data_IF_276908716147
#
_entry.id   IF_276908716147
#
_cell.length_a   1.000
_cell.length_b   1.000
_cell.length_c   1.000
_cell.angle_alpha   90.00
_cell.angle_beta   90.00
_cell.angle_gamma   90.00
#
_symmetry.space_group_name_H-M   'P 1'
#
loop_
_entity.id
_entity.type
_entity.pdbx_description
1 polymer ?
#
# COMPACT_ATOMS: atom_id res chain seq x y z
N UNK A 1 -7.34 14.79 -11.85
CA UNK A 1 -6.62 14.91 -12.96
C UNK A 1 -5.02 15.14 -12.98
N UNK A 2 -4.48 14.50 -11.52
CA UNK A 2 -3.34 14.14 -11.37
C UNK A 2 -2.90 13.01 -11.01
N UNK A 3 -3.77 12.04 -10.72
CA UNK A 3 -3.66 10.60 -10.21
C UNK A 3 -2.79 9.82 -11.57
N UNK A 4 -3.75 10.30 -12.84
CA UNK A 4 -2.70 9.30 -13.72
C UNK A 4 -1.68 9.00 -14.25
N UNK A 5 -0.80 9.87 -14.17
CA UNK A 5 0.72 9.77 -14.25
C UNK A 5 1.26 10.42 -13.15
N UNK A 6 1.01 10.15 -12.04
CA UNK A 6 1.46 10.15 -10.62
C UNK A 6 1.97 8.68 -9.89
N UNK A 7 3.08 8.03 -10.23
CA UNK A 7 3.50 7.00 -9.94
C UNK A 7 2.79 6.56 -8.44
N UNK A 8 1.95 7.51 -7.41
CA UNK A 8 1.70 7.79 -6.26
C UNK A 8 0.06 7.01 -6.26
N UNK A 9 0.24 5.92 -5.12
CA UNK A 9 -1.10 5.07 -4.76
C UNK A 9 -1.54 4.58 -3.54
N UNK A 10 -2.44 5.23 -2.90
CA UNK A 10 -2.93 4.47 -2.02
C UNK A 10 -3.18 2.99 -2.09
N UNK A 11 -2.52 2.46 -1.42
CA UNK A 11 -2.38 0.99 -1.07
C UNK A 11 -3.00 0.55 0.23
N UNK A 12 -4.09 -0.10 0.45
CA UNK A 12 -4.67 -0.32 1.43
C UNK A 12 -4.15 -2.06 2.11
N UNK A 13 -3.73 -1.82 2.72
CA UNK A 13 -3.25 -3.10 3.45
C UNK A 13 -3.96 -3.85 4.94
N UNK A 14 -3.92 -5.25 5.06
CA UNK A 14 -4.63 -5.90 6.11
C UNK A 14 -4.45 -5.42 7.26
N UNK A 15 -5.15 -5.28 7.94
CA UNK A 15 -5.02 -4.31 9.14
C UNK A 15 -4.17 -5.01 10.02
N UNK A 16 -3.17 -4.06 10.70
CA UNK A 16 -1.89 -4.86 10.72
C UNK A 16 -1.83 -3.73 12.65
N UNK A 17 -1.17 -4.61 13.34
CA UNK A 17 -1.39 -3.79 15.27
C UNK A 17 0.07 -2.77 14.94
N UNK A 18 -0.29 -1.74 15.51
CA UNK A 18 0.49 -0.45 15.62
C UNK A 18 1.13 -0.46 17.44
N UNK A 19 2.23 -0.15 17.16
CA UNK A 19 2.64 -0.12 18.67
C UNK A 19 2.89 0.89 19.03
N UNK A 20 2.30 1.34 20.64
CA UNK A 20 1.69 2.85 21.33
C UNK A 20 2.75 2.77 22.58
N UNK A 21 4.18 3.21 22.02
CA UNK A 21 4.71 3.65 23.29
C UNK A 21 4.72 3.83 24.27
N UNK A 22 3.99 3.11 25.42
CA UNK A 22 3.60 4.30 26.96
C UNK A 22 5.22 5.04 27.92
N UNK A 23 4.90 6.21 27.87
CA UNK A 23 5.80 7.33 28.02
C UNK A 23 6.30 8.45 27.06
N UNK A 24 6.87 8.05 26.30
CA UNK A 24 7.67 8.86 24.85
C UNK A 24 6.19 9.67 24.36
N UNK A 25 5.58 8.69 24.21
CA UNK A 25 4.00 9.11 23.58
C UNK A 25 3.26 9.67 24.96
N UNK A 26 2.87 10.34 25.16
CA UNK A 26 2.29 11.20 26.69
C UNK A 26 0.85 10.31 26.86
N UNK A 27 0.21 9.74 25.80
CA UNK A 27 -0.91 9.01 25.95
C UNK A 27 -0.76 7.38 25.87
N UNK A 28 -1.02 6.59 26.82
CA UNK A 28 -1.22 4.99 26.87
C UNK A 28 -3.08 4.48 26.17
N UNK A 29 -2.82 3.36 25.79
CA UNK A 29 -4.03 2.44 25.26
C UNK A 29 -5.44 2.93 26.43
N UNK A 30 -4.44 2.89 27.61
CA UNK A 30 -5.61 3.24 28.89
C UNK A 30 -6.65 4.14 28.53
N UNK A 31 -5.64 5.32 28.38
CA UNK A 31 -6.48 6.96 28.08
C UNK A 31 -7.07 7.25 26.62
N UNK A 32 -6.94 6.22 25.67
CA UNK A 32 -7.38 5.93 24.61
C UNK A 32 -8.87 5.77 24.55
N UNK A 33 -9.17 4.73 26.00
CA UNK A 33 -10.04 3.56 25.75
C UNK A 33 -10.79 4.11 27.27
N UNK A 34 -10.51 4.70 27.78
CA UNK A 34 -11.62 5.79 28.73
C UNK A 34 -13.01 6.06 28.54
N UNK A 35 -13.77 6.00 28.56
CA UNK A 35 -15.13 6.53 28.22
C UNK A 35 -15.79 8.10 28.85
N UNK A 36 -14.77 8.04 29.79
CA UNK A 36 -14.61 9.52 30.70
C UNK A 36 -13.08 10.23 30.93
N UNK A 37 -12.41 10.29 29.84
CA UNK A 37 -11.14 10.38 29.59
C UNK A 37 -11.42 12.06 28.56
N UNK A 38 -10.61 12.76 28.84
CA UNK A 38 -10.44 13.80 28.15
C UNK A 38 -10.10 13.83 27.02
N UNK A 39 -9.80 13.06 26.25
CA UNK A 39 -9.25 12.91 24.87
C UNK A 39 -9.70 11.58 24.26
N UNK A 40 -10.51 11.74 23.54
CA UNK A 40 -11.64 10.45 22.82
C UNK A 40 -9.92 10.16 21.54
N UNK A 41 -10.21 9.02 20.93
CA UNK A 41 -9.27 8.30 19.77
C UNK A 41 -10.00 9.06 18.76
N UNK A 42 -10.86 9.42 18.56
CA UNK A 42 -11.21 10.10 16.97
C UNK A 42 -10.78 11.43 17.24
N UNK A 43 -10.56 12.15 18.43
CA UNK A 43 -9.86 13.42 18.44
C UNK A 43 -8.40 13.59 18.21
N UNK A 44 -7.84 12.13 18.31
CA UNK A 44 -6.70 11.72 18.03
C UNK A 44 -6.32 11.40 16.57
N UNK A 45 -7.25 11.86 15.45
CA UNK A 45 -7.50 10.89 14.12
C UNK A 45 -8.22 11.97 13.29
N UNK A 46 -6.94 13.01 13.11
CA UNK A 46 -7.71 14.02 12.59
C UNK A 46 -8.05 14.01 10.52
N UNK A 47 -7.71 13.10 10.56
CA UNK A 47 -8.09 12.87 8.92
C UNK A 47 -9.29 12.16 8.80
N UNK A 48 -10.24 12.63 8.64
CA UNK A 48 -11.34 11.97 7.43
C UNK A 48 -11.73 11.57 6.41
N UNK A 49 -11.58 10.72 5.53
CA UNK A 49 -11.35 10.55 4.23
C UNK A 49 -11.54 8.93 3.69
N UNK A 50 -12.35 9.39 2.30
CA UNK A 50 -12.41 8.43 1.85
C UNK A 50 -11.38 7.56 0.94
N UNK A 51 -10.72 6.96 0.81
CA UNK A 51 -9.96 6.38 -0.35
C UNK A 51 -9.97 5.30 -0.71
N UNK A 52 -9.64 5.53 -2.23
CA UNK A 52 -9.86 4.05 -2.93
C UNK A 52 -8.96 3.94 -3.65
N UNK A 53 -8.39 2.31 -3.68
CA UNK A 53 -7.22 2.17 -4.38
C UNK A 53 -8.22 1.15 -5.73
N UNK A 54 -7.60 1.08 -6.69
CA UNK A 54 -8.41 -0.12 -7.43
C UNK A 54 -6.89 -1.48 -7.98
N UNK A 55 -6.95 -2.46 -7.78
CA UNK A 55 -6.04 -3.37 -8.46
C UNK A 55 -6.47 -4.18 -9.46
N UNK A 56 -5.76 -4.18 -10.39
CA UNK A 56 -6.18 -4.71 -11.44
C UNK A 56 -4.93 -6.21 -12.15
N UNK A 57 -5.79 -7.01 -12.24
CA UNK A 57 -4.82 -8.18 -12.63
C UNK A 57 -5.22 -8.95 -13.87
N UNK A 58 -4.20 -8.75 -15.25
CA UNK A 58 -4.59 -9.61 -16.56
C UNK A 58 -4.67 -10.89 -16.35
N UNK A 59 -4.94 -11.41 -17.72
CA UNK A 59 -4.40 -12.92 -18.01
C UNK A 59 -3.27 -13.49 -17.61
N UNK A 60 -2.47 -12.90 -17.30
CA UNK A 60 -0.81 -13.16 -17.62
C UNK A 60 -0.67 -12.92 -15.80
N UNK A 61 -1.73 -12.91 -14.99
CA UNK A 61 -0.99 -12.48 -13.07
C UNK A 61 -0.80 -11.38 -12.86
N UNK A 62 -0.12 -10.38 -14.20
CA UNK A 62 0.14 -9.25 -13.81
C UNK A 62 -0.53 -8.32 -12.64
N UNK A 63 -0.34 -7.68 -11.93
CA UNK A 63 -0.95 -6.87 -11.00
C UNK A 63 -0.57 -5.01 -11.26
N UNK A 64 -1.04 -4.66 -11.73
CA UNK A 64 -1.52 -3.03 -11.18
C UNK A 64 -1.86 -2.18 -10.41
N UNK A 65 -2.33 -1.65 -10.02
CA UNK A 65 -2.60 -0.24 -8.83
C UNK A 65 -2.75 1.21 -9.58
N UNK A 66 -4.02 1.34 -9.20
CA UNK A 66 -4.26 2.72 -10.22
C UNK A 66 -5.77 2.86 -10.23
N UNK A 67 -6.01 4.13 -10.58
CA UNK A 67 -7.75 3.89 -11.22
C UNK A 67 -7.82 3.53 -12.49
N UNK A 68 -8.00 2.69 -12.90
CA UNK A 68 -8.52 2.42 -14.38
C UNK A 68 -10.00 2.45 -14.41
N UNK A 69 -10.38 3.27 -15.51
CA UNK A 69 -12.03 3.48 -16.12
C UNK A 69 -12.44 2.40 -16.56
N UNK A 70 -11.67 1.78 -17.28
CA UNK A 70 -12.89 1.09 -18.06
C UNK A 70 -12.07 -0.69 -17.85
N UNK A 71 -13.07 -1.57 -17.92
CA UNK A 71 -12.28 -2.97 -17.96
C UNK A 71 -11.63 -4.06 -19.12
N UNK A 72 -11.31 -4.72 -19.15
CA UNK A 72 -10.89 -5.65 -20.01
C UNK A 72 -11.37 -7.04 -20.08
N UNK A 73 -11.88 -7.54 -21.20
CA UNK A 73 -12.57 -8.82 -20.86
C UNK A 73 -11.78 -9.86 -20.53
N UNK A 74 -12.10 -10.90 -19.14
CA UNK A 74 -11.21 -12.09 -18.63
C UNK A 74 -10.64 -11.10 -17.49
N UNK A 75 -10.86 -9.94 -16.98
CA UNK A 75 -9.64 -9.41 -16.37
C UNK A 75 -10.33 -9.53 -14.67
N UNK A 76 -9.16 -9.58 -13.84
CA UNK A 76 -9.86 -9.90 -12.81
C UNK A 76 -9.59 -8.18 -12.04
N UNK A 77 -10.41 -7.50 -11.39
CA UNK A 77 -10.45 -6.38 -10.37
C UNK A 77 -11.26 -6.40 -8.78
N UNK A 78 -10.20 -5.64 -8.13
CA UNK A 78 -10.28 -5.76 -6.63
C UNK A 78 -10.58 -4.18 -6.46
N UNK A 79 -11.77 -3.18 -6.60
CA UNK A 79 -11.92 -2.05 -6.07
C UNK A 79 -11.80 -2.03 -4.34
N UNK A 80 -11.06 -1.33 -3.70
CA UNK A 80 -11.27 -1.18 -2.11
C UNK A 80 -11.69 0.24 -1.90
N UNK A 81 -12.60 0.42 -1.01
CA UNK A 81 -12.77 1.63 -0.26
C UNK A 81 -12.49 1.37 0.55
N UNK A 82 -11.81 2.53 1.03
CA UNK A 82 -11.48 2.66 3.04
C UNK A 82 -12.28 4.04 3.29
N UNK A 83 -13.19 3.81 4.15
CA UNK A 83 -13.96 5.31 5.02
C UNK A 83 -13.45 5.01 6.60
N UNK A 84 -12.31 5.99 6.62
CA UNK A 84 -11.45 6.44 7.74
C UNK A 84 -11.13 7.51 8.39
N UNK A 85 -11.34 7.13 9.68
CA UNK A 85 -10.86 8.47 10.62
C UNK A 85 -9.13 7.45 11.19
N UNK A 86 -8.08 8.08 10.45
CA UNK A 86 -6.63 7.93 10.48
C UNK A 86 -6.08 9.49 10.98
N UNK A 87 -4.85 9.50 11.41
CA UNK A 87 -3.77 9.97 11.31
C UNK A 87 -2.55 9.22 10.54
N UNK A 88 -1.79 10.32 9.85
CA UNK A 88 -0.13 9.66 8.99
C UNK A 88 0.95 9.41 9.88
N UNK A 89 1.45 8.49 9.87
CA UNK A 89 2.83 8.02 10.04
C UNK A 89 4.09 8.20 9.04
N UNK A 90 5.23 8.51 9.02
CA UNK A 90 5.83 8.91 8.20
C UNK A 90 7.23 7.80 8.73
N UNK A 91 7.48 6.74 7.72
CA UNK A 91 8.16 5.54 8.02
C UNK A 91 9.20 5.33 7.20
N UNK A 92 10.66 5.69 7.84
CA UNK A 92 12.20 5.72 6.80
C UNK A 92 12.10 3.88 6.43
N UNK A 93 11.98 4.20 5.22
CA UNK A 93 11.82 2.37 4.61
C UNK A 93 13.01 2.38 3.33
N UNK A 94 14.11 1.57 3.49
CA UNK A 94 15.30 1.43 2.90
C UNK A 94 14.60 0.05 1.84
N UNK A 95 14.73 0.33 0.86
CA UNK A 95 14.56 -0.45 -0.58
C UNK A 95 15.56 -0.54 -1.30
N UNK A 96 16.17 -2.17 -1.59
CA UNK A 96 16.81 -2.70 -2.60
C UNK A 96 16.13 -3.56 -3.30
N UNK A 97 16.20 -3.05 -4.95
CA UNK A 97 15.79 -3.64 -5.85
C UNK A 97 16.85 -4.42 -6.49
N UNK A 98 16.71 -5.73 -7.14
CA UNK A 98 17.54 -6.48 -7.49
C UNK A 98 17.08 -7.34 -9.20
N UNK A 99 17.07 -7.07 -10.05
CA UNK A 99 16.69 -7.90 -10.92
C UNK A 99 17.93 -9.15 -12.01
N UNK A 100 17.52 -10.06 -12.57
CA UNK A 100 18.43 -10.65 -13.70
C UNK A 100 18.70 -9.81 -14.50
N UNK A 101 20.67 -9.29 -14.77
CA UNK A 101 20.62 -8.54 -16.01
C UNK A 101 21.17 -9.60 -17.05
N UNK A 102 20.96 -9.31 -18.26
CA UNK A 102 22.02 -9.59 -19.31
C UNK A 102 22.86 -8.81 -19.31
N UNK A 103 24.49 -9.56 -19.16
CA UNK A 103 25.42 -8.46 -19.71
C UNK A 103 26.23 -9.38 -20.90
N UNK A 104 26.37 -8.23 -21.90
CA UNK A 104 27.36 -8.50 -23.02
C UNK A 104 28.26 -7.58 -23.00
N UNK A 105 29.50 -8.26 -23.05
CA UNK A 105 31.12 -7.82 -23.30
C UNK A 105 31.78 -8.33 -24.76
N UNK A 106 32.08 -7.24 -25.48
CA UNK A 106 32.37 -7.21 -26.73
C UNK A 106 33.93 -6.68 -26.14
N UNK A 107 34.74 -7.82 -26.39
CA UNK A 107 35.93 -7.22 -26.79
C UNK A 107 36.83 -7.25 -27.68
N UNK A 108 36.96 -6.21 -28.74
CA UNK A 108 38.03 -5.83 -29.71
C UNK A 108 39.56 -6.12 -29.64
N UNK A 109 39.76 -6.63 -30.16
CA UNK A 109 41.47 -6.72 -30.64
C UNK A 109 41.66 -7.42 -31.79
N UNK A 110 43.11 -6.88 -32.30
CA UNK A 110 42.99 -7.28 -34.21
C UNK A 110 42.65 -8.40 -34.55
N UNK A 111 41.45 -8.74 -35.24
CA UNK A 111 40.67 -9.66 -36.15
C UNK A 111 40.36 -10.63 -35.52
N UNK A 112 39.87 -10.40 -34.44
CA UNK A 112 38.75 -11.14 -33.91
C UNK A 112 37.59 -10.49 -33.01
N UNK A 113 36.64 -10.70 -33.20
CA UNK A 113 35.74 -10.16 -31.75
C UNK A 113 34.94 -11.58 -31.12
N UNK A 114 35.25 -11.25 -29.81
CA UNK A 114 34.70 -12.19 -28.96
C UNK A 114 33.45 -11.40 -28.34
N UNK A 115 32.52 -12.63 -28.11
CA UNK A 115 31.09 -12.06 -27.65
C UNK A 115 30.77 -13.05 -26.32
N UNK A 116 30.73 -12.86 -25.03
CA UNK A 116 30.24 -13.19 -23.94
C UNK A 116 28.94 -12.71 -23.17
N UNK A 117 28.12 -13.27 -23.14
CA UNK A 117 27.02 -13.40 -22.32
C UNK A 117 26.91 -14.03 -21.02
N UNK A 118 26.52 -13.19 -20.13
CA UNK A 118 26.01 -13.67 -18.55
C UNK A 118 24.68 -13.17 -18.39
N UNK A 119 24.20 -14.41 -17.37
CA UNK A 119 22.88 -13.91 -16.80
C UNK A 119 23.21 -13.81 -15.32
N UNK A 120 23.35 -12.66 -14.41
CA UNK A 120 23.42 -12.34 -13.38
C UNK A 120 22.46 -11.71 -12.25
N UNK A 121 22.21 -11.65 -11.13
CA UNK A 121 21.24 -10.79 -10.45
C UNK A 121 22.42 -9.22 -9.90
N UNK A 122 21.68 -8.54 -9.83
CA UNK A 122 22.13 -7.34 -9.87
C UNK A 122 21.56 -6.13 -9.27
N UNK A 123 21.84 -5.02 -8.18
CA UNK A 123 20.92 -4.36 -7.54
C UNK A 123 21.16 -3.11 -8.88
N UNK A 124 19.81 -2.82 -9.30
CA UNK A 124 19.06 -1.51 -10.05
C UNK A 124 18.67 -0.54 -9.45
N UNK A 125 18.78 0.71 -10.25
CA UNK A 125 17.81 1.69 -9.45
C UNK A 125 16.49 1.88 -10.01
N UNK A 126 16.01 2.50 -8.90
CA UNK A 126 14.65 2.86 -8.87
C UNK A 126 13.95 3.48 -10.21
N UNK A 127 14.71 4.66 -10.43
CA UNK A 127 14.51 5.50 -11.67
C UNK A 127 14.92 4.97 -13.13
N UNK A 128 15.59 4.40 -13.28
CA UNK A 128 16.64 3.73 -14.64
C UNK A 128 15.72 2.91 -15.30
N UNK A 129 15.02 2.93 -16.22
CA UNK A 129 14.20 2.02 -17.40
C UNK A 129 15.39 1.24 -17.55
N UNK A 130 14.36 0.03 -18.74
CA UNK A 130 15.10 -0.77 -19.06
C UNK A 130 16.75 -1.60 -19.67
N UNK A 131 16.94 -0.50 -20.25
CA UNK A 131 18.33 -0.37 -21.16
C UNK A 131 19.81 0.96 -20.14
N UNK A 132 20.80 0.34 -19.64
CA UNK A 132 21.82 1.13 -19.19
C UNK A 132 23.33 0.23 -20.34
N UNK A 133 23.76 1.45 -21.04
CA UNK A 133 25.14 1.10 -21.51
C UNK A 133 25.71 1.70 -20.36
N UNK A 134 26.70 0.97 -20.11
CA UNK A 134 28.10 1.76 -19.47
C UNK A 134 29.09 1.15 -20.15
N UNK A 135 29.65 2.65 -20.89
CA UNK A 135 30.83 2.77 -21.12
C UNK A 135 32.14 2.93 -20.22
N UNK A 136 33.28 1.83 -20.58
CA UNK A 136 34.61 1.78 -19.81
C UNK A 136 35.67 2.49 -20.98
N UNK A 137 36.37 3.80 -20.95
CA UNK A 137 36.62 4.33 -21.70
C UNK A 137 38.77 3.63 -20.94
N UNK A 138 39.02 2.44 -20.64
CA UNK A 138 40.03 2.24 -20.76
C UNK A 138 40.93 1.45 -22.03
N UNK A 139 42.00 1.56 -21.99
CA UNK A 139 43.15 1.47 -23.33
C UNK A 139 42.46 -0.51 -24.32
N UNK A 140 41.80 -0.87 -23.51
CA UNK A 140 40.77 -1.71 -24.17
C UNK A 140 39.56 -1.65 -24.66
N UNK A 141 39.03 -1.41 -25.89
CA UNK A 141 37.54 -1.06 -26.36
C UNK A 141 36.52 -2.48 -25.89
N UNK A 142 36.74 -2.45 -24.55
CA UNK A 142 35.58 -3.00 -24.28
C UNK A 142 34.38 -2.31 -23.86
N UNK A 143 33.29 -2.86 -25.00
CA UNK A 143 31.68 -2.33 -24.17
C UNK A 143 31.04 -3.20 -23.53
N UNK A 144 30.29 -2.79 -22.58
CA UNK A 144 29.51 -3.70 -21.96
C UNK A 144 28.43 -3.37 -21.70
N UNK A 145 27.45 -4.17 -22.65
CA UNK A 145 25.82 -3.58 -22.49
C UNK A 145 25.49 -4.83 -21.03
N UNK A 146 24.32 -4.20 -20.73
CA UNK A 146 23.67 -4.32 -19.48
C UNK A 146 22.29 -4.66 -19.75
N UNK A 147 21.12 -5.48 -19.90
CA UNK A 147 19.90 -5.52 -20.17
C UNK A 147 19.45 -5.82 -19.16
N UNK A 148 18.26 -5.08 -18.54
CA UNK A 148 17.15 -5.76 -17.46
C UNK A 148 16.29 -6.72 -17.88
N UNK A 149 16.11 -8.05 -17.20
CA UNK A 149 15.23 -8.76 -17.60
C UNK A 149 14.21 -8.25 -16.78
N UNK A 150 12.57 -7.97 -17.49
CA UNK A 150 11.61 -7.56 -16.88
C UNK A 150 11.09 -8.41 -16.48
N UNK A 151 10.11 -8.35 -14.96
CA UNK A 151 9.35 -9.63 -14.31
C UNK A 151 10.37 -10.36 -13.58
N UNK A 152 11.45 -9.91 -13.51
CA UNK A 152 12.47 -10.56 -12.39
C UNK A 152 13.11 -10.16 -11.63
N UNK A 153 12.07 -9.19 -11.23
CA UNK A 153 12.43 -8.10 -9.85
C UNK A 153 11.97 -8.22 -8.73
N UNK A 154 13.01 -8.35 -7.80
CA UNK A 154 13.01 -8.69 -6.39
C UNK A 154 13.43 -7.49 -5.49
N UNK A 155 12.54 -7.62 -4.76
CA UNK A 155 12.53 -6.10 -3.41
C UNK A 155 12.93 -6.74 -2.41
N UNK A 156 13.86 -6.10 -1.55
CA UNK A 156 14.66 -6.35 -0.03
C UNK A 156 14.18 -5.15 0.72
N UNK A 157 13.45 -5.41 1.39
CA UNK A 157 12.87 -4.15 2.16
C UNK A 157 13.22 -4.57 3.59
N UNK A 158 13.64 -3.11 4.08
CA UNK A 158 14.23 -2.83 5.35
C UNK A 158 13.64 -1.46 6.15
N UNK A 159 12.71 -1.88 7.59
CA UNK A 159 12.20 -0.60 8.08
C UNK A 159 13.61 -0.34 9.59
N UNK A 160 13.40 1.19 9.21
CA UNK A 160 14.44 1.51 10.48
C UNK A 160 14.06 2.44 11.16
N UNK A 161 14.14 2.46 12.70
CA UNK A 161 13.97 3.29 13.95
C UNK A 161 14.34 5.21 13.18
N UNK A 162 14.10 6.00 13.45
CA UNK A 162 14.36 7.00 13.52
C UNK A 162 15.71 7.49 13.72
N UNK A 163 16.54 6.63 14.29
CA UNK A 163 17.50 6.96 14.69
C UNK A 163 18.18 5.63 14.20
N UNK A 164 18.73 5.02 12.56
CA UNK A 164 19.81 4.81 12.26
C UNK A 164 21.28 5.64 12.36
N UNK A 165 22.32 5.03 12.98
CA UNK A 165 23.77 5.59 13.19
C UNK A 165 23.88 5.72 11.86
N UNK A 166 25.32 6.90 11.29
CA UNK A 166 25.92 6.60 9.80
C UNK A 166 26.59 5.89 9.23
N UNK A 167 27.15 5.09 10.30
CA UNK A 167 27.76 3.99 10.11
C UNK A 167 26.83 2.95 8.98
N UNK A 168 25.44 2.52 10.15
CA UNK A 168 24.63 1.71 9.28
C UNK A 168 24.04 2.42 7.59
N UNK A 169 23.75 3.44 7.89
CA UNK A 169 23.06 4.49 6.88
C UNK A 169 24.24 4.13 5.88
N UNK A 170 25.49 4.52 6.20
CA UNK A 170 26.52 4.04 5.10
C UNK A 170 26.68 2.96 4.46
N UNK A 171 26.38 1.61 5.24
CA UNK A 171 26.70 0.76 4.83
C UNK A 171 25.35 0.24 4.31
N UNK A 172 23.75 0.55 4.76
CA UNK A 172 23.01 0.17 3.49
C UNK A 172 22.81 1.06 1.91
N UNK A 173 23.70 2.09 1.98
CA UNK A 173 23.69 2.76 0.59
C UNK A 173 24.89 2.02 0.28
N UNK A 174 26.06 1.44 0.89
CA UNK A 174 26.93 0.62 0.07
C UNK A 174 26.63 -0.74 -0.62
N UNK A 175 25.50 -1.37 0.37
CA UNK A 175 24.63 -2.63 -0.35
C UNK A 175 23.77 -2.33 -1.52
N UNK A 176 23.31 -0.81 -2.07
CA UNK A 176 22.48 -0.89 -2.69
C UNK A 176 20.85 -0.27 -2.25
N UNK A 177 21.01 -0.25 -0.94
CA UNK A 177 19.86 0.16 -0.87
C UNK A 177 19.46 1.71 -1.23
N UNK A 178 18.14 2.23 -1.36
CA UNK A 178 17.65 3.76 -1.12
C UNK A 178 16.69 3.89 -0.41
N UNK A 179 16.42 5.01 0.49
CA UNK A 179 15.71 5.75 1.45
C UNK A 179 15.24 6.16 1.13
N UNK A 180 13.57 6.03 1.24
CA UNK A 180 11.72 6.07 1.19
C UNK A 180 11.36 6.32 2.35
N UNK A 181 10.46 7.75 2.28
CA UNK A 181 9.79 8.11 3.63
C UNK A 181 8.46 7.43 2.83
N UNK A 182 7.62 6.64 3.57
CA UNK A 182 6.23 6.20 2.80
C UNK A 182 5.53 6.44 4.07
N UNK A 183 4.66 7.57 3.65
CA UNK A 183 3.37 7.66 4.55
C UNK A 183 2.77 6.30 5.26
N UNK A 184 2.37 6.23 6.22
CA UNK A 184 1.32 4.75 6.47
C UNK A 184 0.44 5.09 7.75
N UNK A 185 -0.55 5.04 7.04
CA UNK A 185 -2.30 5.65 7.89
C UNK A 185 -2.44 4.62 8.74
N UNK A 186 -2.66 5.59 10.33
CA UNK A 186 -3.01 4.58 11.26
C UNK A 186 -4.31 5.36 11.61
N UNK A 187 -5.43 4.03 11.79
CA UNK A 187 -6.72 4.83 11.97
C UNK A 187 -7.56 3.84 12.23
N UNK A 188 -8.73 4.04 12.47
CA UNK A 188 -10.27 3.50 12.55
C UNK A 188 -11.29 2.88 11.78
N UNK A 189 -12.25 2.44 10.90
CA UNK A 189 -13.05 2.59 10.14
C UNK A 189 -13.70 1.45 9.64
N UNK A 190 -13.80 1.55 8.22
CA UNK A 190 -14.54 0.16 7.22
C UNK A 190 -13.96 0.38 5.69
N UNK A 191 -14.26 -0.69 5.69
CA UNK A 191 -13.43 -1.12 4.18
C UNK A 191 -14.48 -1.71 3.60
N UNK A 192 -14.91 -1.57 2.22
CA UNK A 192 -15.35 -2.14 1.36
C UNK A 192 -14.16 -2.30 0.32
N UNK A 193 -14.90 -3.90 0.05
CA UNK A 193 -13.76 -4.64 -1.15
C UNK A 193 -14.64 -5.11 -1.64
N UNK A 194 -15.23 -4.53 -2.94
CA UNK A 194 -15.73 -5.50 -4.64
C UNK A 194 -14.42 -6.29 -5.38
N UNK A 195 -14.75 -6.99 -5.16
CA UNK A 195 -13.42 -8.22 -6.34
C UNK A 195 -14.49 -8.72 -7.25
N UNK A 196 -13.94 -9.30 -8.86
CA UNK A 196 -14.72 -9.19 -9.46
C UNK A 196 -14.07 -9.36 -11.01
N UNK A 197 -14.73 -10.42 -11.94
CA UNK A 197 -14.37 -10.31 -13.17
C UNK A 197 -15.31 -9.89 -14.10
N UNK A 198 -14.70 -9.15 -15.15
CA UNK A 198 -14.97 -8.23 -16.02
C UNK A 198 -15.04 -9.19 -16.87
N UNK A 199 -16.49 -9.44 -17.50
CA UNK A 199 -17.49 -10.12 -18.06
C UNK A 199 -17.14 -10.02 -19.78
N UNK A 200 -17.15 -8.47 -19.96
CA UNK A 200 -17.86 -7.52 -21.25
C UNK A 200 -16.26 -6.82 -21.33
N UNK A 201 -16.01 -6.20 -22.62
CA UNK A 201 -14.79 -5.61 -22.68
C UNK A 201 -15.89 -4.04 -22.24
N UNK A 202 -14.95 -2.80 -21.68
CA UNK A 202 -15.61 -1.05 -21.55
C UNK A 202 -16.30 -1.42 -20.45
N UNK A 203 -16.71 -2.56 -19.32
CA UNK A 203 -17.52 -2.30 -18.18
C UNK A 203 -16.59 -1.14 -17.21
N UNK A 204 -17.44 -0.44 -16.73
CA UNK A 204 -17.44 0.93 -15.80
C UNK A 204 -16.49 0.61 -15.27
N UNK A 205 -15.74 0.58 -14.15
CA UNK A 205 -15.41 -0.38 -12.78
C UNK A 205 -14.58 1.42 -12.25
N UNK A 206 -14.78 2.68 -12.51
CA UNK A 206 -14.46 3.64 -12.13
C UNK A 206 -14.45 3.68 -10.56
N UNK A 207 -16.23 2.98 -9.78
CA UNK A 207 -16.23 3.32 -8.57
C UNK A 207 -17.39 2.47 -7.96
N UNK A 208 -17.01 2.33 -6.92
CA UNK A 208 -18.12 1.05 -6.41
C UNK A 208 -19.49 1.10 -6.64
N UNK A 209 -20.25 2.07 -6.37
CA UNK A 209 -21.66 2.65 -7.12
C UNK A 209 -21.40 2.28 -8.73
N UNK A 210 -20.86 2.51 -9.60
CA UNK A 210 -20.86 1.79 -10.49
C UNK A 210 -20.29 0.42 -10.98
N UNK A 211 -19.76 -0.53 -10.21
CA UNK A 211 -19.87 -1.50 -10.23
C UNK A 211 -20.74 -2.06 -10.36
N UNK A 212 -22.10 -1.78 -9.24
CA UNK A 212 -23.15 -2.24 -8.57
C UNK A 212 -23.77 -2.19 -10.17
N UNK A 213 -23.97 -1.57 -10.72
CA UNK A 213 -24.86 -1.04 -11.89
C UNK A 213 -24.26 -2.14 -13.10
N UNK A 214 -22.85 -2.06 -13.24
CA UNK A 214 -22.01 -2.86 -14.11
C UNK A 214 -22.62 -4.67 -14.10
N UNK A 215 -22.67 -4.92 -12.28
CA UNK A 215 -23.38 -6.54 -12.05
C UNK A 215 -24.55 -6.95 -12.18
N UNK A 216 -25.42 -5.61 -11.89
CA UNK A 216 -27.08 -5.80 -12.42
C UNK A 216 -27.14 -5.81 -13.85
N UNK A 217 -25.95 -4.93 -14.96
CA UNK A 217 -26.12 -5.50 -16.56
C UNK A 217 -25.28 -6.31 -17.29
N UNK A 218 -24.73 -7.84 -15.96
CA UNK A 218 -24.54 -8.60 -16.11
C UNK A 218 -22.83 -8.87 -16.48
N UNK A 219 -22.23 -7.35 -16.77
CA UNK A 219 -20.91 -7.09 -17.54
C UNK A 219 -19.81 -7.31 -16.67
N UNK A 220 -20.19 -7.62 -15.07
CA UNK A 220 -19.21 -7.77 -13.95
C UNK A 220 -20.11 -8.74 -12.93
N UNK A 221 -19.11 -9.78 -12.67
CA UNK A 221 -19.75 -10.66 -12.13
C UNK A 221 -18.42 -11.07 -10.54
N UNK A 222 -19.01 -10.78 -9.84
CA UNK A 222 -18.18 -10.76 -8.40
C UNK A 222 -18.59 -10.90 -7.13
N UNK A 223 -18.22 -10.30 -5.95
CA UNK A 223 -18.38 -10.30 -4.77
C UNK A 223 -18.13 -8.92 -4.30
N UNK A 224 -18.99 -8.58 -3.16
CA UNK A 224 -18.73 -7.35 -2.39
C UNK A 224 -18.73 -7.58 -0.70
N UNK A 225 -17.98 -7.05 -0.21
CA UNK A 225 -17.58 -7.33 1.38
C UNK A 225 -16.98 -6.03 2.18
N UNK A 226 -17.95 -6.12 2.98
CA UNK A 226 -17.94 -4.85 4.40
C UNK A 226 -16.94 -5.44 5.22
N UNK A 227 -15.55 -4.96 5.83
CA UNK A 227 -15.13 -5.05 7.39
C UNK A 227 -15.01 -3.80 7.21
N UNK A 228 -14.73 -4.45 8.76
CA UNK A 228 -14.19 -3.01 10.08
C UNK A 228 -12.60 -3.27 9.98
N UNK A 229 -12.54 -1.80 10.51
CA UNK A 229 -10.52 -1.73 10.71
C UNK A 229 -10.81 -0.94 11.96
N UNK A 230 -10.23 -2.12 13.06
CA UNK A 230 -10.04 -1.50 14.35
C UNK A 230 -11.74 -1.44 15.08
N UNK A 231 -12.81 -1.34 14.62
CA UNK A 231 -13.79 -0.75 15.94
C UNK A 231 -14.86 -2.40 15.63
N UNK A 232 -15.12 -2.75 17.05
CA UNK A 232 -15.75 -3.69 17.00
C UNK A 232 -16.99 -2.85 18.31
N UNK A 233 -18.17 -3.53 18.28
CA UNK A 233 -19.15 -3.80 19.40
C UNK A 233 -20.40 -4.66 18.72
N UNK A 234 -21.18 -4.83 19.77
CA UNK A 234 -22.60 -5.73 18.83
C UNK A 234 -23.33 -4.87 18.15
N UNK A 235 -23.62 -3.45 17.97
CA UNK A 235 -24.31 -2.87 17.48
C UNK A 235 -23.99 -2.94 15.76
N UNK A 236 -22.71 -2.24 16.04
CA UNK A 236 -21.43 -2.80 14.82
C UNK A 236 -21.18 -4.23 13.98
N UNK A 237 -21.53 -4.90 14.83
CA UNK A 237 -21.32 -6.93 14.21
C UNK A 237 -23.23 -6.77 13.72
N UNK A 238 -23.63 -6.63 14.19
CA UNK A 238 -25.65 -6.41 13.78
C UNK A 238 -25.51 -5.60 12.51
N UNK A 239 -25.05 -4.56 12.45
CA UNK A 239 -25.02 -3.68 11.06
C UNK A 239 -24.15 -4.08 9.44
N UNK A 240 -23.30 -5.39 9.84
CA UNK A 240 -22.53 -5.55 8.62
C UNK A 240 -23.62 -6.60 7.89
N UNK A 241 -23.31 -5.95 6.68
CA UNK A 241 -23.95 -6.89 6.02
C UNK A 241 -23.54 -8.57 5.39
N UNK A 242 -24.48 -9.41 5.61
CA UNK A 242 -23.92 -10.79 4.78
C UNK A 242 -23.76 -11.18 3.64
N UNK A 243 -24.34 -10.67 2.93
CA UNK A 243 -24.60 -10.86 1.09
C UNK A 243 -23.28 -10.77 0.51
N UNK A 244 -22.35 -11.73 -0.15
CA UNK A 244 -21.27 -11.44 -0.80
C UNK A 244 -21.51 -11.41 -1.88
N UNK A 245 -22.65 -11.51 -2.45
CA UNK A 245 -22.47 -11.21 -4.35
C UNK A 245 -22.44 -9.88 -4.62
N UNK A 246 -21.95 -9.39 -5.71
CA UNK A 246 -21.70 -8.19 -6.68
C UNK A 246 -23.12 -8.10 -6.79
N UNK A 247 -23.73 -6.58 -6.44
CA UNK A 247 -25.08 -6.22 -7.50
C UNK A 247 -25.32 -4.97 -7.20
N UNK A 248 -25.98 -4.42 -7.65
CA UNK A 248 -26.51 -2.42 -7.14
C UNK A 248 -27.08 -3.25 -5.61
N UNK A 249 -28.34 -3.88 -5.42
CA UNK A 249 -28.66 -3.63 -4.42
C UNK A 249 -27.33 -4.29 -2.93
N UNK A 250 -26.54 -5.42 -3.31
CA UNK A 250 -25.57 -5.33 -1.93
C UNK A 250 -24.76 -3.92 -2.33
N UNK A 251 -24.42 -3.15 -2.85
CA UNK A 251 -23.45 -1.87 -3.05
C UNK A 251 -24.48 -0.88 -2.31
N UNK A 252 -25.50 -0.74 -2.45
CA UNK A 252 -26.72 0.08 -1.81
C UNK A 252 -26.74 -0.36 -0.17
N UNK A 253 -26.82 -1.58 0.47
CA UNK A 253 -26.87 -1.99 1.56
C UNK A 253 -25.38 -1.45 1.93
N UNK A 254 -24.34 -2.10 1.44
CA UNK A 254 -22.92 -1.55 1.94
C UNK A 254 -22.77 -0.35 2.25
N UNK A 255 -22.65 0.70 1.31
CA UNK A 255 -23.17 2.38 1.95
C UNK A 255 -24.29 2.69 2.85
N UNK A 256 -25.28 1.88 3.27
CA UNK A 256 -26.16 2.17 4.43
C UNK A 256 -25.73 1.74 5.71
N UNK A 257 -24.94 1.01 5.30
CA UNK A 257 -23.96 -0.24 6.66
C UNK A 257 -23.33 0.86 6.95
N UNK A 258 -22.30 1.36 6.00
CA UNK A 258 -21.40 2.46 6.43
C UNK A 258 -21.65 3.36 7.37
N UNK A 259 -22.54 4.49 6.89
CA UNK A 259 -23.47 4.95 6.94
C UNK A 259 -24.03 5.29 8.51
N UNK A 260 -24.55 4.02 8.77
CA UNK A 260 -24.51 3.33 9.78
C UNK A 260 -24.10 3.19 10.95
N UNK A 261 -22.70 2.50 11.12
CA UNK A 261 -21.61 2.38 11.93
C UNK A 261 -20.55 3.32 11.93
N UNK A 262 -20.44 4.25 10.82
CA UNK A 262 -19.94 5.91 11.05
C UNK A 262 -20.59 6.48 12.10
N UNK A 263 -21.73 6.40 12.41
CA UNK A 263 -22.35 7.28 13.40
C UNK A 263 -21.96 6.44 14.72
N UNK A 264 -21.75 5.19 14.63
CA UNK A 264 -21.69 4.00 15.74
C UNK A 264 -20.45 4.09 16.62
N UNK A 265 -19.33 5.19 15.94
CA UNK A 265 -18.00 5.14 16.10
C UNK A 265 -17.94 6.46 17.13
N UNK A 266 -19.29 7.01 17.48
CA UNK A 266 -19.18 8.36 18.41
C UNK A 266 -19.96 7.77 19.40
N UNK A 267 -20.10 6.92 19.95
CA UNK A 267 -20.71 5.78 20.86
C UNK A 267 -19.78 5.58 21.68
N UNK A 268 -19.63 5.56 22.88
CA UNK A 268 -18.69 5.08 24.34
C UNK A 268 -19.25 3.96 24.40
N UNK A 269 -20.14 2.66 23.84
CA UNK A 269 -19.91 1.37 23.67
C UNK A 269 -19.45 0.57 22.74
N UNK A 270 -18.38 1.77 21.66
CA UNK A 270 -18.08 1.54 20.31
C UNK A 270 -16.72 1.29 20.85
N UNK A 271 -16.09 -0.15 20.82
CA UNK A 271 -14.14 -0.19 20.97
C UNK A 271 -14.05 -0.04 20.10
N UNK A 272 -12.51 0.76 19.96
CA UNK A 272 -11.75 1.18 18.68
C UNK A 272 -10.66 0.94 19.01
N UNK A 273 -9.74 0.10 17.88
CA UNK A 273 -8.31 -0.64 18.37
C UNK A 273 -7.56 0.67 17.22
N UNK A 274 -6.56 1.28 16.63
CA UNK A 274 -5.94 1.83 15.77
C UNK A 274 -5.21 0.71 15.18
N UNK A 275 -5.13 0.32 13.63
CA UNK A 275 -4.44 -0.20 12.89
C UNK A 275 -4.31 0.81 11.88
N UNK A 276 -2.91 0.00 11.42
CA UNK A 276 -2.67 0.50 10.12
C UNK A 276 -3.43 -0.19 9.26
N UNK A 277 -4.14 0.97 8.40
CA UNK A 277 -5.19 0.85 7.22
C UNK A 277 -4.59 0.21 5.78
N UNK A 278 -3.49 1.25 5.79
CA UNK A 278 -2.60 1.29 4.49
C UNK A 278 -1.42 2.12 4.24
N UNK A 279 -0.98 2.28 3.21
CA UNK A 279 0.19 2.85 2.65
C UNK A 279 0.17 3.77 1.84
N UNK A 280 0.88 4.92 1.82
CA UNK A 280 1.02 5.63 0.47
C UNK A 280 2.38 5.52 -0.31
N UNK A 281 2.58 5.07 -1.50
CA UNK A 281 4.15 4.54 -2.10
C UNK A 281 4.04 5.84 -3.33
N UNK A 282 5.26 6.40 -3.10
CA UNK A 282 5.06 8.04 -3.43
C UNK A 282 5.99 7.61 -4.95
N UNK A 283 6.13 6.23 -5.12
CA UNK A 283 7.05 5.68 -6.50
C UNK A 283 6.22 4.63 -7.17
N UNK A 284 6.03 4.13 -8.55
CA UNK A 284 5.67 3.01 -9.27
C UNK A 284 6.43 1.97 -7.97
N UNK A 285 4.89 0.95 -7.37
CA UNK A 285 5.46 -0.31 -6.62
C UNK A 285 4.53 -1.36 -7.38
N UNK A 286 5.02 -2.65 -8.13
CA UNK A 286 4.34 -3.58 -8.85
C UNK A 286 4.24 -4.12 -7.28
N UNK A 287 3.20 -5.49 -7.55
CA UNK A 287 3.02 -6.49 -5.95
C UNK A 287 3.93 -7.18 -5.57
N UNK A 288 4.96 -7.43 -6.05
CA UNK A 288 6.17 -8.11 -5.50
C UNK A 288 6.99 -6.82 -4.40
N UNK A 289 6.83 -5.73 -4.60
CA UNK A 289 7.24 -4.87 -4.13
C UNK A 289 6.24 -4.42 -2.50
N UNK A 290 4.84 -3.87 -3.13
CA UNK A 290 3.82 -3.93 -2.00
C UNK A 290 4.00 -5.17 -1.19
N UNK A 291 4.32 -6.47 -1.71
CA UNK A 291 4.28 -8.05 -0.90
C UNK A 291 5.27 -7.60 0.14
N UNK A 292 6.54 -6.84 -0.27
CA UNK A 292 7.68 -7.20 0.62
C UNK A 292 7.53 -5.90 1.55
N UNK A 293 6.97 -4.80 1.48
CA UNK A 293 6.64 -3.72 2.54
C UNK A 293 5.58 -4.07 3.36
N UNK A 294 4.50 -4.91 2.81
CA UNK A 294 3.78 -5.33 3.78
C UNK A 294 3.98 -6.40 4.84
N UNK A 295 5.33 -7.40 4.23
CA UNK A 295 6.09 -7.88 5.37
C UNK A 295 7.39 -7.46 5.85
N UNK A 296 7.44 -6.51 5.57
CA UNK A 296 8.17 -5.30 6.49
C UNK A 296 7.16 -4.87 7.78
N UNK A 297 6.01 -3.85 7.47
CA UNK A 297 5.60 -3.46 8.48
C UNK A 297 4.62 -4.15 9.86
N UNK A 298 4.47 -5.69 9.02
CA UNK A 298 4.49 -6.70 9.85
C UNK A 298 5.04 -7.21 10.97
N UNK A 299 6.37 -7.58 9.89
CA UNK A 299 7.59 -8.11 10.93
C UNK A 299 7.73 -6.12 12.37
N UNK A 300 7.88 -5.64 11.63
CA UNK A 300 8.50 -4.46 12.23
C UNK A 300 7.26 -3.79 12.34
N UNK A 301 6.46 -3.56 13.29
CA UNK A 301 4.99 -2.83 13.83
C UNK A 301 5.52 -1.29 13.77
N UNK A 302 4.36 -0.51 12.89
CA UNK A 302 4.33 0.97 13.01
C UNK A 302 4.39 1.68 14.37
N UNK A 303 4.89 2.29 15.15
CA UNK A 303 5.43 2.82 16.13
C UNK A 303 4.13 4.62 15.67
N UNK A 304 3.22 4.90 16.43
CA UNK A 304 1.77 5.74 16.59
C UNK A 304 2.31 6.30 17.64
N UNK A 305 2.79 8.04 17.82
CA UNK A 305 2.40 8.86 18.88
C UNK A 305 1.92 9.98 17.99
N UNK A 306 0.47 9.81 18.41
CA UNK A 306 -0.58 10.89 18.46
C UNK A 306 -0.02 12.43 19.30
N UNK A 307 0.56 13.16 17.99
CA UNK A 307 1.18 14.23 18.67
C UNK A 307 -0.07 15.54 18.76
N UNK A 308 -0.20 15.99 19.95
CA UNK A 308 -1.16 17.00 20.38
C UNK A 308 -1.57 16.73 21.42
N UNK A 309 -0.97 15.93 22.42
CA UNK A 309 -1.70 15.97 23.63
C UNK A 309 -0.25 15.73 24.57
N UNK A 310 0.01 16.49 25.26
CA UNK A 310 0.96 16.04 26.41
C UNK A 310 0.02 15.96 27.99
N UNK A 311 -0.02 15.05 27.74
CA UNK A 311 -0.67 14.76 28.93
C UNK A 311 0.01 15.04 30.81
N UNK A 312 0.10 15.97 30.23
CA UNK A 312 1.23 17.07 31.79
C UNK A 312 0.64 18.36 31.62
N UNK A 313 -0.25 19.11 31.05
CA UNK A 313 -1.11 20.11 31.64
C UNK A 313 -2.16 19.71 32.70
N UNK A 314 -1.59 19.62 34.11
CA UNK A 314 -2.13 19.66 35.17
C UNK A 314 -2.80 21.23 35.18
N UNK A 315 -3.99 21.64 34.60
CA UNK A 315 -4.37 22.73 34.90
C UNK A 315 -5.60 22.44 36.49
N UNK A 316 -4.81 22.29 37.50
CA UNK A 316 -5.40 22.76 38.67
C UNK A 316 -7.20 23.76 38.62
#
# INVERSE_FOLDING_TARGET
MGESASGYTYIPIDPTKVHIEPGECSATYADLSDPKGRIRLLDLLPDNAVRMSMESSDTKGNVTYGVSKAGATGSTYKLTADYVNSDTVNKSIWIRKTALVQSTSTTGGRGQEAREQSTTRQPVNFVQGADYQSFSTDRESVSKEIKVIPGTEQYDVKSSGPLLSTDERGKLLSDGYEEFSVPVYVGVGLRIVAEGVSITQGANISGIGVIGAEAEAKRLVGSLTVQTLGVNSQAVASALPVQSELSRTTTENAFVAIGSIKSMLHQAETIKFPRVVGLYLPFPGGKPLVNALISELSRNPVQWCPNGYRIGDRRS
#
